data_IF_999102627024
#
_entry.id   IF_999102627024
#
_cell.length_a   1.000
_cell.length_b   1.000
_cell.length_c   1.000
_cell.angle_alpha   90.00
_cell.angle_beta   90.00
_cell.angle_gamma   90.00
#
_symmetry.space_group_name_H-M   'P 1'
#
loop_
_entity.id
_entity.type
_entity.pdbx_description
1 polymer ?
#
# COMPACT_ATOMS: atom_id res chain seq x y z
N UNK A 1 -2.21 12.02 0.45
CA UNK A 1 -1.15 11.27 0.42
C UNK A 1 -0.76 10.50 0.89
N UNK A 2 -0.80 9.13 0.56
CA UNK A 2 -0.33 7.88 1.08
C UNK A 2 0.92 7.43 1.01
N UNK A 3 1.28 6.93 2.27
CA UNK A 3 2.66 6.70 2.66
C UNK A 3 2.72 5.02 3.02
N UNK A 4 3.84 4.29 2.63
CA UNK A 4 4.07 2.86 2.85
C UNK A 4 5.40 2.94 3.45
N UNK A 5 5.21 2.32 4.29
CA UNK A 5 7.18 1.83 4.87
C UNK A 5 7.36 0.40 3.85
N UNK A 6 8.63 0.86 3.22
CA UNK A 6 8.73 -0.47 2.55
C UNK A 6 10.04 -1.02 2.59
N UNK A 7 10.06 -2.12 3.04
CA UNK A 7 11.54 -2.91 3.58
C UNK A 7 12.33 -3.16 2.14
N UNK A 8 11.64 -2.96 0.90
CA UNK A 8 12.63 -2.97 -0.82
C UNK A 8 13.15 -1.81 -0.96
N UNK A 9 13.00 -0.67 -0.21
CA UNK A 9 13.60 0.78 -0.17
C UNK A 9 14.79 0.39 0.90
N UNK A 10 15.10 0.02 1.49
CA UNK A 10 15.72 0.39 2.48
C UNK A 10 15.16 0.37 4.23
N UNK A 11 15.67 0.51 5.14
CA UNK A 11 15.22 0.69 6.18
C UNK A 11 15.19 2.26 6.65
N UNK A 12 13.92 2.36 6.97
CA UNK A 12 12.64 3.64 7.15
C UNK A 12 12.20 4.27 5.98
N UNK A 13 12.80 3.71 5.11
CA UNK A 13 12.70 4.22 3.30
C UNK A 13 10.81 4.16 3.19
N UNK A 14 10.21 4.95 2.13
CA UNK A 14 8.84 4.59 2.27
C UNK A 14 8.62 4.63 0.55
N UNK A 15 7.62 4.05 -0.14
CA UNK A 15 6.89 4.20 -1.14
C UNK A 15 5.92 5.18 -0.98
N UNK A 16 5.57 6.23 -1.84
CA UNK A 16 4.61 6.90 -1.59
C UNK A 16 3.63 7.03 -2.78
N UNK A 17 1.95 7.51 -2.66
CA UNK A 17 1.61 7.66 -3.58
C UNK A 17 0.66 9.12 -3.20
N UNK A 18 1.11 9.91 -4.54
CA UNK A 18 1.22 10.84 -3.93
C UNK A 18 0.43 12.02 -5.47
N UNK A 19 0.18 13.75 -5.01
CA UNK A 19 0.14 14.18 -6.49
C UNK A 19 1.32 14.90 -6.85
N UNK A 20 1.93 14.98 -7.83
CA UNK A 20 2.91 16.10 -8.03
C UNK A 20 2.81 16.88 -9.50
N UNK A 21 2.75 17.87 -9.48
CA UNK A 21 1.99 17.99 -10.94
C UNK A 21 0.85 18.27 -11.59
N UNK A 22 -0.22 18.36 -10.50
CA UNK A 22 -1.58 18.13 -10.73
C UNK A 22 -1.81 16.21 -11.18
N UNK A 23 -1.08 15.56 -10.96
CA UNK A 23 -1.20 14.29 -10.93
C UNK A 23 -0.93 13.24 -10.43
N UNK A 24 -1.64 12.28 -10.45
CA UNK A 24 -0.99 11.29 -9.49
C UNK A 24 -0.01 10.49 -9.89
N UNK A 25 1.20 9.85 -8.79
CA UNK A 25 2.58 9.78 -8.82
C UNK A 25 2.70 8.33 -7.60
N UNK A 26 3.57 7.53 -8.43
CA UNK A 26 4.28 7.45 -6.89
C UNK A 26 5.81 7.82 -7.22
N UNK A 27 6.55 7.75 -5.80
CA UNK A 27 7.77 8.34 -5.45
C UNK A 27 8.38 7.17 -4.62
N UNK A 28 9.46 6.35 -4.59
CA UNK A 28 10.67 5.83 -4.09
C UNK A 28 11.24 7.11 -3.05
N UNK A 29 11.04 6.96 -2.17
CA UNK A 29 11.88 8.08 -0.78
C UNK A 29 13.72 7.72 -1.03
N UNK A 30 14.41 6.39 -1.70
CA UNK A 30 15.29 6.08 -1.34
C UNK A 30 16.15 6.66 -2.56
N UNK A 31 15.32 6.96 -4.00
CA UNK A 31 16.62 7.25 -5.02
C UNK A 31 15.69 8.62 -5.24
N UNK A 32 14.69 8.77 -4.82
CA UNK A 32 13.30 10.02 -5.67
C UNK A 32 12.86 9.52 -6.82
N UNK A 33 12.86 8.75 -8.06
CA UNK A 33 12.69 7.92 -8.88
C UNK A 33 10.52 8.62 -8.82
N UNK A 34 10.30 8.71 -9.69
CA UNK A 34 9.10 8.36 -9.49
C UNK A 34 7.77 7.82 -11.38
N UNK A 35 6.85 7.54 -10.76
CA UNK A 35 6.14 7.15 -11.71
C UNK A 35 4.79 7.11 -11.93
N UNK A 36 4.32 8.11 -13.13
CA UNK A 36 5.38 8.04 -14.27
C UNK A 36 6.94 8.79 -13.92
N UNK A 37 7.63 8.75 -15.40
CA UNK A 37 8.42 9.89 -15.63
C UNK A 37 7.80 11.10 -15.37
N UNK A 38 8.21 12.21 -15.23
CA UNK A 38 7.78 13.66 -14.98
C UNK A 38 8.00 14.37 -15.74
N UNK A 39 7.84 13.54 -17.43
CA UNK A 39 8.12 14.20 -19.04
C UNK A 39 6.41 14.71 -19.32
N UNK A 40 6.56 15.23 -20.22
CA UNK A 40 5.20 15.78 -20.80
C UNK A 40 4.24 14.78 -21.33
N UNK A 41 4.90 13.37 -21.53
CA UNK A 41 3.89 12.39 -22.07
C UNK A 41 3.65 11.47 -20.64
N UNK A 42 4.88 11.96 -19.64
CA UNK A 42 4.32 10.82 -18.27
C UNK A 42 3.19 11.56 -18.03
N UNK A 43 3.29 12.79 -17.73
CA UNK A 43 2.32 13.67 -17.18
C UNK A 43 0.87 13.14 -18.03
N UNK A 44 0.95 13.53 -18.76
CA UNK A 44 -0.50 12.85 -19.99
C UNK A 44 -0.94 11.55 -19.71
N UNK A 45 0.29 10.56 -19.22
CA UNK A 45 -0.23 8.80 -18.67
C UNK A 45 -0.86 8.90 -18.27
N UNK A 46 -0.87 9.88 -17.04
CA UNK A 46 -1.41 9.59 -15.34
C UNK A 46 -2.90 10.48 -15.33
N UNK A 47 -3.48 10.29 -14.14
CA UNK A 47 -4.54 11.56 -13.91
C UNK A 47 -4.28 12.47 -12.45
N UNK A 48 -5.23 13.62 -12.67
CA UNK A 48 -5.09 14.04 -11.67
C UNK A 48 -6.39 13.95 -10.62
N UNK A 49 -6.80 14.13 -9.38
CA UNK A 49 -8.00 14.00 -8.89
C UNK A 49 -8.82 15.18 -8.59
N UNK A 50 -9.98 14.97 -9.40
CA UNK A 50 -10.59 16.21 -9.20
C UNK A 50 -11.31 16.76 -7.77
N UNK A 51 -11.39 17.77 -7.81
CA UNK A 51 -11.90 18.12 -5.74
C UNK A 51 -13.05 18.59 -5.53
N UNK A 52 -13.39 18.20 -4.72
CA UNK A 52 -14.99 18.28 -4.10
C UNK A 52 -15.92 17.03 -4.63
N UNK A 53 -15.09 16.22 -4.95
CA UNK A 53 -15.60 14.82 -5.92
C UNK A 53 -14.74 13.98 -5.06
N UNK A 54 -16.02 12.90 -4.62
CA UNK A 54 -15.27 11.34 -4.75
C UNK A 54 -14.51 10.75 -5.99
N UNK A 55 -13.49 10.52 -5.74
CA UNK A 55 -12.73 9.89 -6.87
C UNK A 55 -12.28 7.80 -6.24
N UNK A 56 -12.44 6.87 -6.40
CA UNK A 56 -12.12 5.60 -6.13
C UNK A 56 -10.53 4.71 -6.43
N UNK A 57 -9.80 5.35 -5.80
CA UNK A 57 -8.42 5.24 -6.03
C UNK A 57 -8.19 3.43 -5.10
N UNK A 58 -7.70 2.92 -6.31
CA UNK A 58 -7.27 1.47 -6.01
C UNK A 58 -5.77 1.21 -6.84
N UNK A 59 -5.17 0.25 -6.25
CA UNK A 59 -3.73 -0.14 -6.40
C UNK A 59 -3.62 -1.35 -5.93
N UNK A 60 -2.36 -1.95 -6.59
CA UNK A 60 -2.35 -3.34 -6.36
C UNK A 60 -0.52 -3.62 -6.80
N UNK A 61 0.07 -3.99 -5.64
CA UNK A 61 1.41 -4.05 -5.57
C UNK A 61 1.74 -5.70 -5.54
N UNK A 62 2.35 -6.35 -6.50
CA UNK A 62 2.80 -7.58 -5.96
C UNK A 62 4.63 -7.77 -5.95
N UNK A 63 4.54 -8.76 -4.99
CA UNK A 63 6.21 -9.01 -4.97
C UNK A 63 7.16 -9.44 -6.11
N UNK A 64 6.32 -9.54 -7.12
CA UNK A 64 7.34 -9.58 -8.54
C UNK A 64 7.47 -8.74 -8.79
N UNK A 65 7.30 -7.13 -8.72
CA UNK A 65 7.38 -5.71 -8.88
C UNK A 65 6.34 -5.57 -9.84
N UNK A 66 5.46 -6.18 -9.79
CA UNK A 66 4.28 -5.34 -10.72
C UNK A 66 3.09 -4.34 -9.59
N UNK A 67 3.41 -3.06 -10.00
CA UNK A 67 2.21 -1.60 -9.68
C UNK A 67 1.53 -1.65 -10.84
N UNK A 68 0.02 -1.60 -10.44
CA UNK A 68 -1.36 -1.33 -11.07
C UNK A 68 -2.06 -0.45 -10.18
N UNK A 69 -2.52 0.87 -10.74
CA UNK A 69 -3.24 1.57 -10.36
C UNK A 69 -4.57 2.01 -11.22
N UNK A 70 -5.99 2.24 -10.72
CA UNK A 70 -6.98 2.10 -11.27
C UNK A 70 -8.10 3.39 -10.56
N UNK A 71 -8.49 4.52 -11.23
CA UNK A 71 -9.65 5.37 -10.46
C UNK A 71 -9.96 5.10 -11.26
N UNK A 72 -11.66 5.29 -10.18
CA UNK A 72 -12.88 4.54 -11.07
C UNK A 72 -13.05 3.11 -11.59
N UNK A 73 -12.30 2.26 -11.19
CA UNK A 73 -12.00 1.23 -12.13
C UNK A 73 -11.77 1.82 -13.69
N UNK A 74 -10.75 2.44 -13.99
CA UNK A 74 -10.28 2.71 -15.11
C UNK A 74 -8.60 2.53 -14.59
N UNK A 75 -8.10 1.87 -15.82
CA UNK A 75 -6.64 1.72 -14.92
C UNK A 75 -5.57 2.63 -15.91
N UNK A 76 -4.72 3.15 -15.32
CA UNK A 76 -4.20 4.16 -15.15
C UNK A 76 -2.78 4.04 -15.72
N UNK A 77 -2.37 3.93 -16.98
CA UNK A 77 -1.49 3.83 -17.28
C UNK A 77 -0.04 4.10 -17.15
N UNK A 78 0.18 5.04 -16.60
CA UNK A 78 1.38 6.23 -16.55
C UNK A 78 2.23 5.43 -14.75
N UNK A 79 1.17 4.79 -14.42
CA UNK A 79 0.63 4.20 -13.23
C UNK A 79 1.04 2.92 -13.10
N UNK A 80 0.90 2.25 -14.12
CA UNK A 80 1.07 0.21 -14.52
C UNK A 80 2.82 0.11 -14.78
N UNK A 81 3.29 -0.67 -13.88
CA UNK A 81 4.42 -1.36 -14.68
C UNK A 81 4.37 -3.31 -13.62
N UNK A 82 5.68 -3.93 -14.40
CA UNK A 82 5.52 -5.15 -14.09
C UNK A 82 6.40 -5.77 -15.26
N UNK A 83 6.72 -6.96 -14.94
CA UNK A 83 7.34 -8.14 -15.93
C UNK A 83 6.18 -8.62 -17.10
N UNK A 84 6.62 -8.28 -18.15
CA UNK A 84 6.23 -8.17 -19.84
C UNK A 84 4.89 -7.11 -19.62
N UNK A 85 4.86 -5.57 -18.64
CA UNK A 85 4.31 -4.41 -18.96
C UNK A 85 5.46 -3.32 -19.54
N UNK A 86 4.50 -3.12 -20.80
CA UNK A 86 5.20 -1.96 -22.10
C UNK A 86 4.91 -0.48 -20.95
N UNK A 87 5.82 0.19 -20.26
CA UNK A 87 5.31 1.54 -20.07
C UNK A 87 6.52 2.40 -20.52
N UNK A 88 6.04 3.21 -21.48
CA UNK A 88 7.26 4.16 -22.17
C UNK A 88 7.97 5.11 -21.30
N UNK A 89 6.72 5.80 -20.03
CA UNK A 89 7.30 6.46 -19.16
C UNK A 89 7.55 6.12 -17.76
N UNK A 90 8.31 4.95 -17.72
CA UNK A 90 8.82 4.58 -16.39
C UNK A 90 10.45 4.01 -16.69
N UNK A 91 11.16 4.64 -17.13
CA UNK A 91 12.64 4.47 -17.51
C UNK A 91 12.93 4.96 -16.04
N UNK A 92 12.92 5.89 -15.26
CA UNK A 92 14.01 6.36 -14.03
C UNK A 92 12.95 5.42 -13.19
N UNK A 93 11.84 5.02 -13.32
CA UNK A 93 11.58 4.04 -11.99
C UNK A 93 12.09 2.66 -12.23
N UNK A 94 12.44 2.30 -13.50
CA UNK A 94 12.96 0.78 -13.93
C UNK A 94 12.27 -0.32 -13.09
N UNK A 95 12.88 -1.34 -13.29
CA UNK A 95 12.01 -2.91 -12.87
C UNK A 95 12.91 -3.69 -11.61
N UNK A 96 14.00 -2.88 -11.36
CA UNK A 96 14.45 -3.26 -10.34
C UNK A 96 13.99 -3.48 -8.68
N UNK A 97 12.82 -2.64 -8.11
CA UNK A 97 12.32 -2.19 -7.29
C UNK A 97 11.04 -3.63 -7.23
N UNK A 98 11.07 -4.42 -6.11
CA UNK A 98 9.69 -4.83 -5.84
C UNK A 98 9.56 -4.61 -4.35
N UNK A 99 7.93 -3.92 -4.16
CA UNK A 99 7.79 -3.64 -3.04
C UNK A 99 6.87 -4.32 -1.89
N UNK A 100 7.91 -4.19 -0.68
CA UNK A 100 7.59 -4.94 0.51
C UNK A 100 7.35 -3.98 1.40
N UNK A 101 5.64 -3.84 1.33
CA UNK A 101 5.55 -2.86 2.09
C UNK A 101 5.02 -3.19 3.26
N UNK A 102 4.85 -2.63 4.95
CA UNK A 102 4.95 -3.15 5.56
C UNK A 102 3.60 -2.50 6.10
N UNK A 103 2.83 -1.47 5.85
CA UNK A 103 1.58 -0.99 6.40
C UNK A 103 1.67 0.30 5.23
N UNK A 104 0.39 0.83 5.85
CA UNK A 104 -0.46 1.61 4.63
C UNK A 104 -0.52 2.79 5.56
N UNK A 105 -0.41 4.17 5.36
CA UNK A 105 -0.43 5.11 6.02
C UNK A 105 -1.12 6.58 5.41
N UNK A 106 -2.30 7.19 6.11
CA UNK A 106 -3.00 8.12 5.20
C UNK A 106 -2.52 9.50 5.77
N UNK A 107 -2.31 10.32 4.52
CA UNK A 107 -2.87 11.87 5.53
C UNK A 107 -2.43 12.33 4.57
N UNK A 108 -1.11 13.64 5.09
CA UNK A 108 -0.50 15.38 4.94
C UNK A 108 0.78 14.54 4.93
N UNK A 109 1.80 14.81 3.60
CA UNK A 109 2.91 14.98 4.00
C UNK A 109 3.21 16.30 2.92
N UNK A 110 3.66 17.59 3.41
CA UNK A 110 4.37 18.97 2.84
C UNK A 110 5.43 19.18 3.23
N UNK A 111 6.68 19.29 2.15
CA UNK A 111 7.50 19.76 2.64
C UNK A 111 7.75 21.38 2.40
N UNK A 112 6.61 22.08 1.50
CA UNK A 112 6.52 23.26 0.94
C UNK A 112 5.53 24.44 2.16
N UNK A 113 5.07 23.52 3.13
CA UNK A 113 3.82 24.05 3.98
C UNK A 113 2.63 23.81 3.39
N UNK A 114 2.09 23.91 2.01
CA UNK A 114 0.79 23.82 1.41
C UNK A 114 -0.15 22.94 2.26
N UNK A 115 -1.47 23.74 2.88
CA UNK A 115 -2.18 23.28 3.17
C UNK A 115 -3.50 22.57 2.31
N UNK A 116 -3.36 21.08 2.23
CA UNK A 116 -4.63 20.30 1.46
C UNK A 116 -4.95 19.63 2.59
N UNK A 117 -7.06 19.75 2.40
CA UNK A 117 -7.15 18.71 3.02
C UNK A 117 -7.85 17.43 2.41
N UNK A 118 -7.62 16.27 3.12
CA UNK A 118 -8.16 15.20 2.62
C UNK A 118 -8.91 14.76 3.49
N UNK A 119 -10.18 13.43 2.99
CA UNK A 119 -11.02 12.85 3.29
C UNK A 119 -10.35 11.05 3.17
N UNK A 120 -10.97 10.59 3.73
CA UNK A 120 -10.57 9.00 3.36
C UNK A 120 -11.68 7.95 4.48
N UNK A 121 -12.38 7.46 3.47
CA UNK A 121 -14.00 6.51 3.95
C UNK A 121 -13.63 5.16 3.21
N UNK A 122 -14.67 4.43 3.28
CA UNK A 122 -14.76 2.62 2.81
C UNK A 122 -13.00 2.24 3.06
N UNK A 123 -12.26 2.11 3.34
CA UNK A 123 -10.92 1.52 3.26
C UNK A 123 -11.09 0.46 3.37
N UNK A 124 -10.37 -0.50 2.38
CA UNK A 124 -10.10 -1.95 2.66
C UNK A 124 -8.51 -2.35 2.12
N UNK A 125 -7.72 -3.62 2.38
CA UNK A 125 -6.76 -4.38 2.07
C UNK A 125 -7.18 -5.66 2.00
N UNK A 126 -6.59 -5.94 0.67
CA UNK A 126 -7.34 -7.55 0.56
C UNK A 126 -6.09 -8.02 -0.06
N UNK A 127 -6.06 -9.42 -0.74
CA UNK A 127 -5.19 -10.46 -1.48
C UNK A 127 -5.64 -10.40 -2.75
N UNK A 128 -6.92 -9.79 -3.22
CA UNK A 128 -7.55 -10.19 -4.17
C UNK A 128 -8.25 -8.51 -4.76
N UNK A 129 -8.59 -8.00 -6.16
CA UNK A 129 -8.87 -6.98 -6.64
C UNK A 129 -10.21 -6.51 -5.84
N UNK A 130 -10.65 -5.49 -4.84
CA UNK A 130 -11.84 -5.01 -4.22
C UNK A 130 -12.59 -4.84 -5.17
N UNK A 131 -12.06 -3.83 -6.13
CA UNK A 131 -12.75 -2.78 -7.37
C UNK A 131 -13.95 -1.75 -6.72
N UNK A 132 -14.02 -1.06 -7.86
CA UNK A 132 -15.28 0.80 -7.22
C UNK A 132 -16.57 -0.33 -7.61
N UNK A 133 -17.24 -0.92 -6.93
CA UNK A 133 -18.66 -0.70 -6.48
C UNK A 133 -19.66 0.19 -7.53
N UNK A 134 -20.08 0.42 -8.91
CA UNK A 134 -20.48 0.92 -9.08
C UNK A 134 -22.03 1.25 -8.76
N UNK A 135 -21.64 2.55 -8.19
CA UNK A 135 -23.15 3.38 -7.17
C UNK A 135 -22.54 3.27 -5.57
N UNK A 136 -22.39 4.33 -4.70
CA UNK A 136 -22.20 4.73 -3.82
C UNK A 136 -23.23 4.09 -2.15
N UNK A 137 -23.33 2.21 -2.47
CA UNK A 137 -23.71 1.86 -1.84
C UNK A 137 -23.45 0.89 -1.48
N UNK A 138 -22.31 0.58 -0.67
CA UNK A 138 -21.53 -0.71 0.09
C UNK A 138 -22.32 -2.12 -0.66
N UNK A 139 -21.53 -3.26 -1.31
CA UNK A 139 -22.21 -4.99 -1.16
C UNK A 139 -20.96 -4.98 -0.26
N UNK A 140 -21.31 -5.20 0.85
CA UNK A 140 -20.71 -5.91 2.04
C UNK A 140 -19.51 -7.12 1.49
N UNK A 141 -18.62 -7.43 0.61
CA UNK A 141 -17.64 -8.40 0.73
C UNK A 141 -17.53 -8.41 2.47
N UNK A 142 -17.31 -9.77 2.51
CA UNK A 142 -16.69 -10.13 3.88
C UNK A 142 -15.17 -9.12 4.06
N UNK A 143 -15.44 -8.17 4.15
CA UNK A 143 -13.77 -7.44 4.63
C UNK A 143 -13.50 -7.79 6.04
N UNK A 144 -12.27 -7.88 6.60
CA UNK A 144 -11.90 -8.73 7.56
C UNK A 144 -11.96 -7.01 8.39
N UNK A 145 -12.22 -7.14 9.71
CA UNK A 145 -12.36 -5.69 10.11
C UNK A 145 -10.37 -5.69 10.64
N UNK A 146 -10.23 -4.02 9.83
CA UNK A 146 -8.69 -3.71 10.38
C UNK A 146 -8.86 -2.72 11.54
N UNK A 147 -8.19 -3.36 12.78
CA UNK A 147 -7.87 -2.42 13.69
C UNK A 147 -7.65 -0.92 13.27
N UNK A 148 -8.22 0.02 13.19
CA UNK A 148 -8.32 1.74 13.37
C UNK A 148 -7.18 1.70 15.01
N UNK A 149 -6.01 2.56 14.87
CA UNK A 149 -5.32 2.87 15.88
C UNK A 149 -5.35 3.83 15.83
N UNK A 150 -5.36 5.16 16.71
CA UNK A 150 -5.45 6.34 17.00
C UNK A 150 -4.26 6.82 17.11
N UNK A 151 -3.52 8.09 16.53
CA UNK A 151 -2.05 8.51 17.25
C UNK A 151 -1.79 8.42 18.35
N UNK A 152 -0.89 8.37 19.14
CA UNK A 152 -0.30 8.32 20.08
C UNK A 152 0.97 10.01 20.24
N UNK A 153 0.56 10.74 21.00
CA UNK A 153 1.12 11.70 20.84
C UNK A 153 2.83 11.52 21.05
N UNK A 154 3.53 12.00 20.04
CA UNK A 154 4.99 12.36 20.45
C UNK A 154 5.38 13.63 19.23
N UNK A 155 5.53 15.28 19.82
CA UNK A 155 6.31 15.87 19.49
C UNK A 155 7.52 15.37 18.77
N UNK A 156 7.82 16.10 17.14
CA UNK A 156 8.00 16.86 17.10
C UNK A 156 8.42 17.30 15.15
N UNK A 157 7.37 17.80 14.58
CA UNK A 157 6.99 17.79 13.08
C UNK A 157 5.92 17.61 12.92
N UNK A 158 4.73 18.62 12.69
CA UNK A 158 3.05 18.38 12.63
C UNK A 158 3.09 17.51 11.42
N UNK A 159 2.82 16.30 11.65
CA UNK A 159 2.01 14.84 11.32
C UNK A 159 1.02 14.39 11.74
N UNK A 160 -0.39 15.43 11.30
CA UNK A 160 -1.62 14.17 11.85
C UNK A 160 -1.72 12.86 10.68
N UNK A 161 -0.79 11.78 11.09
CA UNK A 161 -1.21 10.71 10.17
C UNK A 161 -1.82 9.48 11.33
N UNK A 162 -2.56 9.08 10.69
CA UNK A 162 -3.65 8.15 10.35
C UNK A 162 -3.11 6.58 10.55
N UNK A 163 -2.80 5.76 11.30
CA UNK A 163 -2.00 4.33 11.05
C UNK A 163 -3.33 3.51 10.89
N UNK A 164 -2.85 2.54 10.30
CA UNK A 164 -3.30 1.60 9.72
C UNK A 164 -2.51 0.12 10.37
N UNK A 165 -1.95 -0.56 11.31
CA UNK A 165 -1.19 -1.10 11.93
C UNK A 165 -1.83 -2.77 11.29
N UNK A 166 -0.62 -3.33 10.52
CA UNK A 166 -0.90 -4.94 10.69
C UNK A 166 -0.15 -5.81 11.35
N UNK A 167 -0.68 -6.34 12.27
CA UNK A 167 -0.21 -7.37 12.84
C UNK A 167 -0.65 -8.76 12.57
N UNK A 168 0.41 -9.46 12.12
CA UNK A 168 0.39 -10.81 11.78
C UNK A 168 0.03 -11.78 13.13
N UNK A 169 -1.14 -11.98 13.70
CA UNK A 169 -1.44 -13.03 14.35
C UNK A 169 -1.80 -14.30 13.95
N UNK A 170 -0.56 -15.36 14.12
CA UNK A 170 -1.33 -17.05 13.90
C UNK A 170 -2.09 -17.32 15.06
N UNK A 171 -3.10 -17.21 14.79
CA UNK A 171 -4.01 -17.71 15.82
C UNK A 171 -4.02 -19.18 15.61
N UNK A 172 -3.30 -20.67 16.05
CA UNK A 172 -2.73 -21.68 16.77
C UNK A 172 -4.99 -22.14 16.72
N UNK A 173 -5.37 -22.97 16.44
CA UNK A 173 -6.52 -23.86 17.01
C UNK A 173 -6.08 -24.75 17.79
N UNK A 174 -6.42 -23.97 19.47
CA UNK A 174 -6.56 -25.24 20.24
C UNK A 174 -7.97 -25.93 19.83
N UNK A 175 -6.88 -27.42 20.42
CA UNK A 175 -7.93 -28.56 20.74
C UNK A 175 -7.79 -29.74 22.01
N UNK A 176 -8.96 -29.09 23.25
CA UNK A 176 -8.21 -29.76 24.68
C UNK A 176 -8.18 -31.10 24.71
N UNK A 177 -7.52 -31.68 25.22
CA UNK A 177 -6.92 -32.75 26.06
C UNK A 177 -6.09 -32.45 27.35
N UNK A 178 -6.19 -32.66 28.53
CA UNK A 178 -5.33 -32.64 29.95
C UNK A 178 -4.70 -33.69 29.95
N UNK A 179 -3.40 -33.72 30.23
CA UNK A 179 -2.27 -33.69 31.20
C UNK A 179 -2.01 -35.59 31.66
N UNK A 180 -0.99 -35.96 31.96
CA UNK A 180 -0.43 -34.92 32.60
C UNK A 180 1.88 -35.47 32.35
N UNK A 181 2.65 -35.12 32.80
CA UNK A 181 3.64 -34.79 33.47
C UNK A 181 4.77 -34.71 33.00
N UNK A 182 6.04 -34.27 33.95
CA UNK A 182 7.51 -34.29 33.89
C UNK A 182 8.56 -34.06 32.64
N UNK A 183 9.18 -33.21 33.35
CA UNK A 183 11.17 -33.11 33.13
C UNK A 183 11.99 -32.92 31.66
N UNK A 184 12.51 -31.89 31.48
CA UNK A 184 13.86 -32.04 31.09
C UNK A 184 14.56 -31.73 29.69
N UNK A 185 15.39 -30.37 29.56
CA UNK A 185 16.50 -29.83 28.77
C UNK A 185 16.73 -30.64 27.61
N UNK A 186 17.11 -30.02 26.65
CA UNK A 186 18.27 -29.92 25.29
C UNK A 186 18.07 -30.66 24.29
N UNK A 187 18.59 -29.94 23.03
CA UNK A 187 19.06 -29.64 21.86
C UNK A 187 18.22 -30.02 20.46
N UNK A 188 18.16 -29.21 19.80
CA UNK A 188 18.25 -29.33 18.11
C UNK A 188 17.25 -30.63 17.30
N UNK A 189 16.99 -29.79 16.86
CA UNK A 189 16.47 -30.40 15.14
C UNK A 189 15.73 -29.19 13.94
N UNK A 190 16.37 -28.87 13.40
CA UNK A 190 16.23 -28.10 12.43
C UNK A 190 15.32 -29.21 11.16
N UNK A 191 14.10 -28.66 10.28
CA UNK A 191 13.88 -29.02 8.84
C UNK A 191 13.73 -28.00 8.17
N UNK A 192 14.22 -28.07 6.61
CA UNK A 192 13.97 -28.08 5.70
C UNK A 192 13.08 -27.09 5.02
N UNK A 193 13.86 -26.87 4.36
CA UNK A 193 12.77 -26.07 2.62
C UNK A 193 12.14 -26.70 2.26
N UNK A 194 11.16 -26.16 1.65
CA UNK A 194 10.86 -25.30 1.03
C UNK A 194 8.96 -24.60 -0.06
N UNK A 195 8.83 -23.53 -0.27
CA UNK A 195 8.29 -22.60 -0.15
C UNK A 195 6.78 -22.11 -0.93
N UNK A 196 6.42 -21.49 -0.87
CA UNK A 196 5.21 -20.81 -1.40
C UNK A 196 4.34 -19.90 -0.39
N UNK A 197 4.48 -18.57 -0.22
CA UNK A 197 3.37 -17.70 0.11
C UNK A 197 3.59 -16.51 -0.37
N UNK A 198 2.65 -16.10 -1.68
CA UNK A 198 2.66 -14.72 -2.37
C UNK A 198 2.17 -13.85 -1.23
N UNK A 199 3.06 -13.05 -0.79
CA UNK A 199 3.02 -11.39 0.09
C UNK A 199 2.50 -10.64 -0.94
N UNK A 200 1.43 -10.86 -1.23
CA UNK A 200 0.51 -9.61 -2.30
C UNK A 200 0.01 -8.73 -1.20
N UNK A 201 0.35 -7.51 -1.12
CA UNK A 201 -0.59 -6.84 -0.13
C UNK A 201 -1.54 -5.97 -1.14
N UNK A 202 -2.46 -5.82 -1.87
CA UNK A 202 -3.54 -5.01 -1.98
C UNK A 202 -4.02 -4.09 -1.24
N UNK A 203 -4.18 -2.81 -1.29
CA UNK A 203 -4.94 -1.31 -0.93
C UNK A 203 -5.73 -1.29 -1.56
N UNK A 204 -6.96 -0.59 -0.99
CA UNK A 204 -7.83 0.03 -0.95
C UNK A 204 -8.33 1.25 -0.54
N UNK A 205 -8.22 2.25 -1.25
CA UNK A 205 -8.68 3.46 -0.70
C UNK A 205 -9.72 4.11 -1.62
N UNK A 206 -11.15 4.42 -0.24
CA UNK A 206 -11.97 5.38 -1.13
C UNK A 206 -12.11 6.52 -0.23
N UNK A 207 -11.25 7.41 -1.45
CA UNK A 207 -11.65 8.92 -1.60
C UNK A 207 -11.11 10.28 -0.10
N UNK A 208 -10.64 11.07 -1.23
CA UNK A 208 -10.42 12.51 -0.81
C UNK A 208 -11.89 13.35 -0.47
#
# INVERSE_FOLDING_TARGET
MIVMPDSGLGANKHLRLSGQMEILEYNRESDDATLPDLSPNGVASSTGLPTDEWECLEYHLRSDGTIETWVNSKAIAGLTVGPGVTNANSNGWGSAHKPKIQGVYFGRESYSGSVDTFWDDDVAIDSKRVGCSATGGGSAGTATSVKVSEPTTAAEAESTTSSVVVATSSAALTSSAEAPSTATSSVAAAPSETPGGDDSCEVEFVYV
#
